data_IF_013213194144
#
_entry.id   IF_013213194144
#
_cell.length_a   1.000
_cell.length_b   1.000
_cell.length_c   1.000
_cell.angle_alpha   90.00
_cell.angle_beta   90.00
_cell.angle_gamma   90.00
#
_symmetry.space_group_name_H-M   'P 1'
#
loop_
_entity.id
_entity.type
_entity.pdbx_description
1 polymer ?
#
# COMPACT_ATOMS: atom_id res chain seq x y z
N UNK A 1 -18.25 40.27 -2.91
CA UNK A 1 -19.38 38.76 -2.78
C UNK A 1 -18.59 37.48 -2.25
N UNK A 2 -18.77 37.22 -1.37
CA UNK A 2 -18.27 35.74 -1.26
C UNK A 2 -19.01 34.54 -2.01
N UNK A 3 -18.07 34.12 -2.52
CA UNK A 3 -18.52 32.68 -3.36
C UNK A 3 -18.92 32.11 -2.42
N UNK A 4 -20.18 31.68 -2.47
CA UNK A 4 -20.56 30.93 -1.53
C UNK A 4 -20.47 29.66 -2.40
N UNK A 5 -20.53 28.53 -1.72
CA UNK A 5 -19.95 27.58 -1.96
C UNK A 5 -21.08 26.44 -2.67
N UNK A 6 -20.66 25.97 -3.66
CA UNK A 6 -21.93 25.59 -4.39
C UNK A 6 -22.37 24.29 -4.20
N UNK A 7 -23.44 23.61 -2.92
CA UNK A 7 -24.01 22.56 -2.17
C UNK A 7 -24.44 21.82 -3.51
N UNK A 8 -23.34 20.29 -3.77
CA UNK A 8 -24.61 19.26 -4.50
C UNK A 8 -24.66 18.01 -3.93
N UNK A 9 -25.83 17.92 -3.98
CA UNK A 9 -26.17 16.42 -3.19
C UNK A 9 -26.83 15.21 -4.04
N UNK A 10 -26.42 14.39 -3.90
CA UNK A 10 -26.54 12.93 -4.54
C UNK A 10 -27.15 11.53 -3.71
N UNK A 11 -27.72 10.91 -4.56
CA UNK A 11 -28.28 9.43 -4.21
C UNK A 11 -27.00 8.50 -4.34
N UNK A 12 -25.97 8.25 -3.18
CA UNK A 12 -24.78 7.24 -2.63
C UNK A 12 -25.76 6.10 -2.17
N UNK A 13 -24.44 5.24 -2.31
CA UNK A 13 -24.78 3.87 -2.04
C UNK A 13 -23.84 3.90 -1.06
N UNK A 14 -24.20 3.52 0.55
CA UNK A 14 -23.03 3.04 1.74
C UNK A 14 -22.55 2.17 1.04
N UNK A 15 -20.64 1.92 1.29
CA UNK A 15 -19.74 1.29 0.71
C UNK A 15 -20.01 -0.32 1.55
N UNK A 16 -20.06 -0.60 2.52
CA UNK A 16 -20.70 -1.92 3.24
C UNK A 16 -22.11 -2.41 2.81
N UNK A 17 -23.03 -1.22 3.28
CA UNK A 17 -24.63 -2.23 3.11
C UNK A 17 -24.89 -2.01 2.05
N UNK A 18 -24.49 -1.06 0.95
CA UNK A 18 -25.06 -1.18 0.12
C UNK A 18 -26.37 -0.37 0.15
N UNK A 19 -27.17 0.24 1.10
CA UNK A 19 -27.87 1.21 1.44
C UNK A 19 -27.74 1.91 0.63
N UNK A 20 -28.95 3.06 -0.34
CA UNK A 20 -29.01 4.01 -0.43
C UNK A 20 -29.13 5.42 0.26
N UNK A 21 -28.44 6.29 0.45
CA UNK A 21 -28.14 7.00 1.73
C UNK A 21 -28.01 8.42 0.42
N UNK A 22 -28.53 9.26 1.17
CA UNK A 22 -28.12 10.78 0.61
C UNK A 22 -27.45 11.24 1.19
N UNK A 23 -26.37 11.99 0.40
CA UNK A 23 -24.95 12.89 0.62
C UNK A 23 -24.88 14.20 -0.15
N UNK A 24 -24.50 15.56 0.83
CA UNK A 24 -24.63 16.53 0.20
C UNK A 24 -23.19 17.10 0.56
N UNK A 25 -22.54 17.60 -0.58
CA UNK A 25 -20.83 18.14 -0.25
C UNK A 25 -20.75 19.58 -0.62
N UNK A 26 -19.92 20.48 -0.32
CA UNK A 26 -19.38 21.57 -0.83
C UNK A 26 -17.98 21.72 -1.29
N UNK A 27 -17.23 22.43 -1.88
CA UNK A 27 -16.39 22.60 -2.36
C UNK A 27 -15.32 21.34 -3.17
N UNK A 28 -15.25 21.45 -4.17
CA UNK A 28 -14.50 20.87 -5.42
C UNK A 28 -12.65 20.83 -5.35
N UNK A 29 -11.92 20.80 -4.78
CA UNK A 29 -10.31 21.47 -4.97
C UNK A 29 -9.76 19.91 -5.65
N UNK A 30 -9.60 20.60 -7.21
CA UNK A 30 -9.22 19.26 -7.66
C UNK A 30 -7.37 18.95 -7.16
N UNK A 31 -7.26 17.90 -6.16
CA UNK A 31 -5.66 17.44 -5.43
C UNK A 31 -5.22 16.47 -6.37
N UNK A 32 -6.07 15.85 -7.00
CA UNK A 32 -4.92 14.81 -8.30
C UNK A 32 -5.78 14.80 -9.78
N UNK A 33 -4.82 14.79 -11.04
CA UNK A 33 -5.26 14.29 -12.10
C UNK A 33 -4.61 13.43 -12.14
N UNK A 34 -4.87 12.34 -12.54
CA UNK A 34 -4.64 10.63 -12.86
C UNK A 34 -4.53 10.13 -14.62
N UNK A 35 -4.05 9.12 -14.84
CA UNK A 35 -4.22 8.14 -15.72
C UNK A 35 -6.07 7.61 -15.56
N UNK A 36 -6.34 7.22 -14.19
CA UNK A 36 -7.55 6.31 -14.10
C UNK A 36 -8.30 7.48 -13.76
N UNK A 37 -8.51 8.62 -13.75
CA UNK A 37 -9.37 10.03 -12.79
C UNK A 37 -9.07 11.09 -12.50
N UNK A 38 -10.27 11.75 -11.73
CA UNK A 38 -9.85 12.99 -11.28
C UNK A 38 -10.53 12.89 -9.98
N UNK A 39 -9.28 13.42 -8.78
CA UNK A 39 -9.47 13.56 -7.38
C UNK A 39 -9.86 14.49 -6.94
N UNK A 40 -10.92 14.98 -6.38
CA UNK A 40 -11.40 16.05 -5.80
C UNK A 40 -11.12 16.21 -3.83
N UNK A 41 -10.76 17.10 -3.08
CA UNK A 41 -10.85 17.50 -1.92
C UNK A 41 -12.52 18.08 -1.82
N UNK A 42 -13.54 17.56 -0.61
CA UNK A 42 -14.59 18.44 -0.55
C UNK A 42 -14.66 17.96 0.59
N UNK A 43 -16.19 18.79 1.10
CA UNK A 43 -16.45 18.95 2.55
C UNK A 43 -17.63 17.86 2.70
N UNK A 44 -18.07 17.05 3.21
CA UNK A 44 -19.29 16.30 3.48
C UNK A 44 -19.95 16.85 4.49
N UNK A 45 -21.31 17.34 4.30
CA UNK A 45 -22.42 18.68 5.49
C UNK A 45 -22.75 17.85 6.59
N UNK A 46 -22.94 16.57 6.17
CA UNK A 46 -23.85 16.17 6.99
C UNK A 46 -23.17 15.59 8.61
N UNK A 47 -21.73 15.07 8.38
CA UNK A 47 -20.81 15.15 9.17
C UNK A 47 -19.89 15.88 9.52
N UNK A 48 -19.77 17.11 8.61
CA UNK A 48 -18.92 18.40 8.67
C UNK A 48 -17.23 17.67 8.36
N UNK A 49 -16.93 16.65 8.14
CA UNK A 49 -15.97 15.77 7.83
C UNK A 49 -15.29 16.17 6.24
N UNK A 50 -13.88 16.55 6.18
CA UNK A 50 -13.36 16.12 4.89
C UNK A 50 -13.33 15.04 4.13
N UNK A 51 -13.57 14.69 2.61
CA UNK A 51 -13.42 13.44 1.99
C UNK A 51 -12.59 13.65 0.68
N UNK A 52 -12.45 12.73 -0.09
CA UNK A 52 -11.78 12.50 -1.34
C UNK A 52 -12.87 11.81 -2.71
N UNK A 53 -13.27 12.67 -3.45
CA UNK A 53 -13.81 11.93 -4.67
C UNK A 53 -13.10 11.54 -5.51
N UNK A 54 -12.83 10.59 -5.68
CA UNK A 54 -12.30 9.75 -6.80
C UNK A 54 -13.44 9.30 -8.49
N UNK A 55 -13.08 10.87 -9.10
CA UNK A 55 -14.31 10.47 -10.24
C UNK A 55 -13.74 9.44 -11.76
N UNK A 56 -14.19 8.12 -11.89
CA UNK A 56 -13.50 7.26 -12.51
C UNK A 56 -14.76 7.38 -14.23
N UNK A 57 -14.17 7.37 -15.10
CA UNK A 57 -15.70 7.01 -16.03
C UNK A 57 -15.69 5.00 -15.94
N UNK A 58 -16.55 5.20 -16.12
CA UNK A 58 -17.35 3.64 -15.90
C UNK A 58 -17.52 3.23 -17.48
N UNK A 59 -17.41 1.95 -17.75
CA UNK A 59 -17.80 1.15 -18.72
C UNK A 59 -19.02 0.29 -17.69
N UNK A 60 -20.65 0.86 -18.89
CA UNK A 60 -21.23 -0.02 -18.27
C UNK A 60 -21.33 -1.38 -18.72
N UNK A 61 -20.51 -2.06 -19.04
CA UNK A 61 -20.81 -3.57 -19.43
C UNK A 61 -19.25 -4.34 -18.09
N UNK A 62 -19.04 -3.79 -17.63
CA UNK A 62 -17.90 -4.48 -16.78
C UNK A 62 -18.37 -3.59 -15.01
N UNK A 63 -18.11 -4.50 -14.60
CA UNK A 63 -17.94 -3.97 -13.10
C UNK A 63 -16.74 -3.46 -12.48
N UNK A 64 -16.68 -2.42 -11.60
CA UNK A 64 -15.60 -1.87 -11.54
C UNK A 64 -14.73 -2.52 -10.25
N UNK A 65 -13.54 -3.12 -10.55
CA UNK A 65 -12.67 -4.06 -9.80
C UNK A 65 -12.55 -3.18 -8.56
N UNK A 66 -11.64 -1.74 -8.71
CA UNK A 66 -11.29 -0.66 -7.85
C UNK A 66 -12.54 -0.59 -6.57
N UNK A 67 -13.63 -0.46 -7.37
CA UNK A 67 -15.03 -0.57 -6.38
C UNK A 67 -15.07 -2.13 -5.40
N UNK A 68 -14.97 -3.16 -6.41
CA UNK A 68 -15.14 -4.33 -5.68
C UNK A 68 -14.04 -4.68 -4.38
N UNK A 69 -12.92 -4.41 -4.70
CA UNK A 69 -11.87 -4.43 -3.98
C UNK A 69 -12.24 -3.49 -2.55
N UNK A 70 -12.45 -2.01 -2.84
CA UNK A 70 -13.22 -0.97 -2.08
C UNK A 70 -13.89 -1.26 -0.87
N UNK A 71 -14.67 -2.40 -1.36
CA UNK A 71 -16.00 -2.68 -0.06
C UNK A 71 -15.40 -3.65 0.67
N UNK A 72 -15.04 -4.57 -0.10
CA UNK A 72 -14.27 -5.81 0.73
C UNK A 72 -13.16 -5.25 1.91
N UNK A 73 -12.02 -4.06 2.27
CA UNK A 73 -11.32 -3.88 2.50
C UNK A 73 -11.71 -3.00 3.23
N UNK A 74 -11.35 -3.16 5.10
CA UNK A 74 -11.54 -2.17 6.16
C UNK A 74 -10.66 -2.30 7.44
N UNK A 75 -9.45 -1.44 7.00
CA UNK A 75 -8.07 -1.63 8.02
C UNK A 75 -7.85 -0.18 8.52
N UNK A 76 -7.05 -0.05 9.58
CA UNK A 76 -6.78 1.07 10.12
C UNK A 76 -5.57 2.11 9.20
N UNK A 77 -4.73 1.16 8.24
CA UNK A 77 -4.10 1.54 6.94
C UNK A 77 -4.26 1.79 5.93
N UNK A 78 -5.69 1.03 5.52
CA UNK A 78 -6.10 1.25 4.24
C UNK A 78 -7.32 2.58 4.13
N UNK A 79 -7.02 3.74 3.37
CA UNK A 79 -7.99 4.53 2.44
C UNK A 79 -9.56 3.62 2.76
N UNK A 80 -10.32 4.69 3.97
CA UNK A 80 -11.76 3.67 3.74
C UNK A 80 -12.17 3.89 2.77
N UNK A 81 -13.21 3.43 1.91
CA UNK A 81 -13.94 3.76 0.99
C UNK A 81 -15.48 3.77 2.18
N UNK A 82 -16.15 5.39 1.96
CA UNK A 82 -17.42 5.64 2.85
C UNK A 82 -18.51 5.28 2.04
N UNK A 83 -18.70 5.82 0.98
CA UNK A 83 -19.99 5.48 0.02
C UNK A 83 -19.79 5.99 -1.55
N UNK A 84 -20.42 5.25 -2.41
CA UNK A 84 -20.37 5.63 -3.78
C UNK A 84 -21.69 5.79 -4.64
N UNK A 85 -21.43 6.63 -5.92
CA UNK A 85 -22.64 7.12 -6.39
C UNK A 85 -22.35 7.15 -8.07
N UNK A 86 -23.27 7.05 -8.78
CA UNK A 86 -22.83 6.96 -10.25
C UNK A 86 -23.61 8.51 -11.16
N UNK A 87 -22.57 9.38 -11.79
CA UNK A 87 -23.56 10.10 -12.17
C UNK A 87 -23.45 10.20 -14.00
N UNK A 88 -24.29 10.60 -14.70
CA UNK A 88 -24.58 10.66 -15.92
C UNK A 88 -23.84 11.72 -16.32
N UNK A 89 -22.82 12.12 -17.34
CA UNK A 89 -23.19 13.60 -17.81
C UNK A 89 -24.02 13.96 -18.51
N UNK A 90 -24.79 15.20 -18.71
CA UNK A 90 -25.49 15.87 -19.39
C UNK A 90 -25.34 16.09 -20.56
N UNK A 91 -26.40 16.05 -21.41
CA UNK A 91 -25.58 16.06 -22.77
C UNK A 91 -25.10 14.75 -23.51
N UNK A 92 -24.52 13.79 -23.10
CA UNK A 92 -23.77 12.52 -22.57
C UNK A 92 -23.94 11.31 -22.30
N UNK A 93 -25.21 10.71 -23.24
CA UNK A 93 -26.21 9.70 -22.72
C UNK A 93 -25.03 8.56 -22.39
N UNK A 94 -23.80 8.10 -23.12
CA UNK A 94 -23.32 6.91 -22.78
C UNK A 94 -22.39 7.19 -21.95
N UNK A 95 -21.63 8.15 -21.06
CA UNK A 95 -20.71 8.60 -20.08
C UNK A 95 -21.42 8.49 -18.73
N UNK A 96 -21.30 7.25 -18.55
CA UNK A 96 -21.38 7.18 -17.02
C UNK A 96 -20.35 7.38 -16.30
N UNK A 97 -19.96 7.99 -15.08
CA UNK A 97 -19.21 8.26 -13.96
C UNK A 97 -19.22 7.52 -12.87
N UNK A 98 -18.41 6.36 -12.22
CA UNK A 98 -18.30 6.23 -10.23
C UNK A 98 -17.71 7.36 -10.09
N UNK A 99 -18.08 7.79 -8.94
CA UNK A 99 -17.47 8.20 -7.66
C UNK A 99 -17.34 7.66 -6.65
N UNK A 100 -16.41 7.70 -6.17
CA UNK A 100 -15.66 6.62 -5.09
C UNK A 100 -15.80 8.10 -3.80
N UNK A 101 -15.96 8.07 -2.83
CA UNK A 101 -16.36 8.61 -1.58
C UNK A 101 -15.39 7.94 -0.63
N UNK A 102 -14.23 8.71 -0.11
CA UNK A 102 -13.20 8.68 0.40
C UNK A 102 -13.22 9.13 2.05
N UNK A 103 -12.79 8.77 2.78
CA UNK A 103 -11.67 9.21 3.80
C UNK A 103 -10.51 10.35 3.15
N UNK A 104 -10.47 11.42 3.57
CA UNK A 104 -9.59 12.45 3.28
C UNK A 104 -8.51 12.38 4.19
N UNK A 105 -7.21 12.26 3.77
CA UNK A 105 -6.00 12.04 4.15
C UNK A 105 -5.14 13.24 3.56
N UNK A 106 -4.58 14.31 4.11
CA UNK A 106 -4.02 15.64 4.22
C UNK A 106 -2.56 15.80 3.11
N UNK A 107 -2.09 14.50 3.37
CA UNK A 107 -0.60 14.36 2.65
C UNK A 107 -0.26 13.20 1.56
N UNK A 108 1.01 13.03 1.27
CA UNK A 108 1.07 11.94 0.92
C UNK A 108 2.76 11.18 1.04
N UNK A 109 3.08 10.43 1.50
CA UNK A 109 4.88 10.22 1.29
C UNK A 109 5.75 10.21 0.43
N UNK A 110 5.26 10.56 -0.66
CA UNK A 110 6.01 11.24 -1.85
C UNK A 110 5.96 12.98 -1.93
N UNK A 111 5.46 13.52 -1.14
CA UNK A 111 5.67 14.78 -0.83
C UNK A 111 6.40 14.72 0.48
N UNK A 112 6.38 14.43 1.54
CA UNK A 112 6.93 13.84 2.68
C UNK A 112 8.28 13.53 2.53
N UNK A 113 8.57 12.99 1.75
CA UNK A 113 10.01 12.32 1.19
C UNK A 113 10.87 13.74 0.35
N UNK A 114 10.01 14.23 -0.54
CA UNK A 114 10.38 15.64 -1.17
C UNK A 114 10.53 16.52 -0.27
N UNK A 115 10.02 16.88 1.06
CA UNK A 115 9.99 17.83 1.78
C UNK A 115 11.52 17.65 2.26
N UNK A 116 11.88 16.34 2.72
CA UNK A 116 13.03 16.29 3.94
C UNK A 116 14.37 16.07 2.30
N UNK A 117 14.44 16.06 1.63
CA UNK A 117 15.63 16.10 0.54
C UNK A 117 15.25 17.83 -0.33
N UNK A 118 14.34 18.28 0.02
CA UNK A 118 14.33 19.67 -0.33
C UNK A 118 15.50 20.59 0.88
N UNK A 119 15.36 19.94 1.57
CA UNK A 119 15.75 20.69 2.86
C UNK A 119 17.04 19.95 3.21
N UNK A 120 18.03 19.04 2.53
CA UNK A 120 18.79 18.50 3.00
C UNK A 120 19.06 17.85 3.61
N UNK A 121 18.35 17.40 4.08
CA UNK A 121 17.79 16.63 5.44
C UNK A 121 17.51 15.39 5.41
N UNK A 122 17.78 13.95 5.79
CA UNK A 122 17.00 12.75 6.09
C UNK A 122 15.82 12.62 6.50
N UNK A 123 15.04 11.98 6.13
CA UNK A 123 13.23 11.60 7.22
C UNK A 123 13.85 10.91 8.05
N UNK A 124 13.11 11.37 9.59
CA UNK A 124 13.97 10.62 10.86
C UNK A 124 13.29 9.16 11.24
N UNK A 125 14.62 8.45 11.27
CA UNK A 125 14.53 7.06 10.89
C UNK A 125 13.39 6.47 12.20
N UNK A 126 12.54 7.37 12.88
CA UNK A 126 11.47 6.84 13.76
C UNK A 126 10.39 7.18 12.98
N UNK A 127 10.47 7.91 11.87
CA UNK A 127 9.08 8.69 10.92
C UNK A 127 9.53 6.98 10.11
N UNK A 128 10.39 6.69 9.72
CA UNK A 128 10.59 5.91 8.76
C UNK A 128 10.12 4.53 8.96
N UNK A 129 10.48 4.19 10.62
CA UNK A 129 9.91 2.85 11.04
C UNK A 129 8.03 2.96 11.40
N UNK A 130 7.74 4.45 11.87
CA UNK A 130 6.19 3.99 12.09
C UNK A 130 5.20 4.34 10.53
N UNK A 131 6.02 4.98 9.68
CA UNK A 131 5.22 4.70 8.12
C UNK A 131 5.18 3.31 7.33
N UNK A 132 6.42 2.99 7.46
CA UNK A 132 6.77 1.49 6.74
C UNK A 132 6.35 0.08 7.90
N UNK A 133 5.83 0.07 8.72
CA UNK A 133 5.27 -0.85 10.39
C UNK A 133 3.68 -0.39 9.62
N UNK A 134 3.16 0.46 9.41
CA UNK A 134 1.74 1.04 8.56
C UNK A 134 1.64 0.33 7.41
N UNK A 135 2.42 0.38 6.58
CA UNK A 135 2.36 0.27 5.23
C UNK A 135 2.44 -1.41 4.97
N UNK A 136 3.36 -2.06 5.56
CA UNK A 136 3.37 -3.32 5.54
C UNK A 136 2.10 -4.39 6.38
N UNK A 137 2.12 -3.59 7.39
CA UNK A 137 0.34 -3.99 8.10
C UNK A 137 -0.69 -3.53 7.03
N UNK A 138 -0.69 -2.76 6.48
CA UNK A 138 -1.54 -2.54 5.32
C UNK A 138 -1.57 -3.76 4.09
N UNK A 139 -0.42 -3.92 3.69
CA UNK A 139 0.11 -5.13 2.52
C UNK A 139 -0.29 -6.60 3.68
N UNK A 140 0.40 -6.98 4.77
CA UNK A 140 -0.03 -7.94 5.72
C UNK A 140 -1.58 -8.60 5.13
N UNK A 141 -2.65 -7.35 5.49
CA UNK A 141 -4.28 -7.64 5.45
C UNK A 141 -4.33 -8.22 4.33
N UNK A 142 -4.05 -7.04 2.74
CA UNK A 142 -4.92 -7.36 1.64
C UNK A 142 -4.17 -8.88 1.39
N UNK A 143 -2.97 -9.09 1.39
CA UNK A 143 -2.10 -10.25 0.86
C UNK A 143 -2.99 -11.48 1.86
N UNK A 144 -3.78 -10.98 2.86
CA UNK A 144 -4.73 -12.27 3.74
C UNK A 144 -5.76 -12.42 3.01
N UNK A 145 -6.04 -11.37 1.97
CA UNK A 145 -7.74 -11.35 1.06
C UNK A 145 -6.75 -11.98 -0.36
N UNK A 146 -5.66 -12.36 -0.66
CA UNK A 146 -5.05 -12.41 -2.13
C UNK A 146 -5.35 -11.32 -3.12
N UNK A 147 -5.30 -10.21 -2.69
CA UNK A 147 -5.52 -9.07 -3.17
C UNK A 147 -4.14 -8.63 -3.20
N UNK A 148 -3.28 -8.39 -4.58
CA UNK A 148 -2.18 -7.48 -4.83
C UNK A 148 -2.42 -6.38 -5.15
N UNK A 149 -1.66 -4.95 -4.43
CA UNK A 149 -1.85 -4.02 -4.87
C UNK A 149 -1.24 -3.40 -6.18
N UNK A 150 -0.32 -3.91 -6.49
CA UNK A 150 0.17 -3.71 -8.09
C UNK A 150 0.90 -2.69 -8.40
N UNK A 151 0.77 -1.53 -7.08
CA UNK A 151 0.64 -0.07 -7.45
C UNK A 151 1.52 0.64 -6.22
N UNK A 152 2.44 0.00 -5.41
CA UNK A 152 2.34 0.27 -4.14
C UNK A 152 4.21 1.45 -4.61
N UNK A 153 3.94 2.87 -3.98
CA UNK A 153 4.45 3.81 -4.44
C UNK A 153 4.19 4.93 -3.50
N UNK A 154 5.51 6.04 -3.16
CA UNK A 154 5.12 7.06 -2.49
C UNK A 154 3.99 7.61 -2.50
N UNK A 155 3.56 8.03 -3.73
CA UNK A 155 2.22 8.98 -4.01
C UNK A 155 0.96 8.07 -3.72
N UNK A 156 0.71 6.62 -3.31
CA UNK A 156 -0.67 6.17 -3.08
C UNK A 156 -0.19 5.83 -1.67
N UNK A 157 0.68 6.12 -1.04
CA UNK A 157 0.72 6.15 0.74
C UNK A 157 0.15 7.37 1.24
N UNK A 158 -0.67 7.77 1.88
CA UNK A 158 -1.56 9.05 1.99
C UNK A 158 -0.71 8.81 3.66
N UNK A 159 -0.32 10.21 4.80
CA UNK A 159 -0.11 10.29 5.46
C UNK A 159 -1.02 11.59 6.12
N UNK A 160 -1.12 11.65 7.45
CA UNK A 160 -1.46 12.81 8.48
C UNK A 160 0.15 13.20 9.19
N UNK A 161 0.82 13.86 8.98
CA UNK A 161 1.69 14.18 9.54
C UNK A 161 1.77 14.58 10.76
N UNK A 162 1.06 14.82 11.51
CA UNK A 162 0.95 15.48 13.03
C UNK A 162 0.59 13.85 13.36
N UNK A 163 0.12 13.18 13.36
CA UNK A 163 -0.73 12.03 14.17
C UNK A 163 0.21 10.63 13.73
N UNK A 164 1.19 10.87 12.60
CA UNK A 164 1.83 10.04 11.70
C UNK A 164 0.95 8.72 11.45
N UNK A 165 -0.45 9.19 11.33
CA UNK A 165 -1.30 7.91 10.40
C UNK A 165 -0.68 7.99 8.84
N UNK A 166 -0.60 6.69 8.70
CA UNK A 166 -0.62 6.19 7.52
C UNK A 166 -1.28 5.25 6.77
N UNK A 167 -2.10 5.89 5.60
CA UNK A 167 -3.09 4.90 5.16
C UNK A 167 -2.80 4.92 3.23
N UNK A 168 -2.66 3.19 2.90
CA UNK A 168 -3.01 2.93 1.26
C UNK A 168 -3.79 3.61 0.85
N UNK A 169 -3.97 3.95 -0.64
CA UNK A 169 -4.86 4.03 -1.37
C UNK A 169 -4.77 3.58 -2.56
N UNK A 170 -5.77 4.35 -3.70
CA UNK A 170 -5.35 3.97 -5.02
C UNK A 170 -5.77 2.60 -5.73
N UNK A 171 -6.84 1.67 -5.03
CA UNK A 171 -6.89 -0.07 -5.91
C UNK A 171 -6.90 0.18 -7.22
N UNK A 172 -6.73 1.08 -8.04
CA UNK A 172 -7.42 0.82 -9.71
C UNK A 172 -6.38 -0.20 -10.36
N UNK A 173 -5.09 -0.13 -9.72
CA UNK A 173 -4.70 -1.29 -10.38
C UNK A 173 -4.42 -2.70 -9.36
N UNK A 174 -5.24 -2.77 -8.87
CA UNK A 174 -5.37 -3.92 -7.36
C UNK A 174 -6.25 -5.30 -8.29
N UNK A 175 -5.90 -6.32 -7.91
CA UNK A 175 -6.31 -7.08 -8.30
C UNK A 175 -6.57 -8.79 -7.23
N UNK A 176 -7.43 -9.49 -7.07
CA UNK A 176 -7.22 -10.97 -6.60
C UNK A 176 -6.28 -11.87 -7.39
N UNK A 177 -5.57 -12.29 -7.09
CA UNK A 177 -4.54 -12.84 -7.63
C UNK A 177 -4.96 -14.72 -7.03
N UNK A 178 -5.87 -15.27 -8.93
CA UNK A 178 -6.02 -16.75 -8.33
C UNK A 178 -4.57 -18.01 -8.96
N UNK A 179 -3.88 -18.27 -8.40
CA UNK A 179 -3.41 -19.25 -8.93
C UNK A 179 -3.49 -20.02 -10.01
N UNK A 180 -2.50 -19.83 -11.28
CA UNK A 180 -2.88 -20.63 -12.56
C UNK A 180 -3.44 -19.35 -13.33
N UNK A 181 -4.15 -18.64 -13.70
CA UNK A 181 -4.70 -17.49 -14.03
C UNK A 181 -3.59 -16.59 -14.50
N UNK A 182 -3.48 -16.17 -15.58
CA UNK A 182 -2.14 -15.25 -16.06
C UNK A 182 -2.70 -13.95 -15.72
N UNK A 183 -1.54 -12.91 -15.48
CA UNK A 183 -2.23 -12.00 -15.30
C UNK A 183 -0.80 -10.92 -16.27
N UNK A 184 -1.52 -9.28 -16.45
CA UNK A 184 -0.86 -8.39 -17.05
C UNK A 184 0.73 -8.03 -16.52
N UNK A 185 1.71 -8.27 -17.03
CA UNK A 185 3.41 -8.22 -16.74
C UNK A 185 3.70 -6.65 -16.61
N UNK A 186 3.05 -5.95 -17.66
CA UNK A 186 3.35 -4.19 -18.09
C UNK A 186 2.52 -3.52 -17.07
N UNK A 187 2.67 -3.82 -15.66
CA UNK A 187 1.79 -3.23 -14.22
C UNK A 187 2.98 -2.55 -13.11
N UNK A 188 2.66 -1.70 -12.50
CA UNK A 188 3.07 -0.90 -11.28
C UNK A 188 4.01 -0.10 -11.88
N UNK A 189 4.39 1.16 -10.95
CA UNK A 189 4.72 2.30 -11.73
C UNK A 189 6.60 1.91 -11.72
N UNK A 190 7.43 2.47 -13.00
CA UNK A 190 8.28 1.64 -13.17
C UNK A 190 9.53 1.73 -12.23
N UNK A 191 9.58 2.73 -11.15
CA UNK A 191 10.69 2.53 -10.37
C UNK A 191 10.54 1.43 -9.21
N UNK A 192 9.46 1.17 -9.11
CA UNK A 192 8.89 0.51 -7.96
C UNK A 192 8.32 -0.97 -8.55
N UNK A 193 8.41 -1.33 -9.81
CA UNK A 193 8.16 -2.16 -10.96
C UNK A 193 9.31 -3.55 -10.18
N UNK A 194 8.95 -4.68 -9.55
CA UNK A 194 9.70 -6.29 -9.43
C UNK A 194 10.29 -6.84 -10.77
N UNK A 195 11.12 -7.05 -10.61
CA UNK A 195 12.31 -7.54 -11.86
C UNK A 195 11.85 -8.67 -12.64
N UNK A 196 10.58 -9.62 -12.15
CA UNK A 196 9.72 -10.75 -12.48
C UNK A 196 8.85 -10.01 -13.55
N UNK A 197 8.15 -9.12 -13.37
CA UNK A 197 7.52 -8.12 -14.14
C UNK A 197 8.57 -7.43 -15.31
N UNK A 198 9.57 -7.12 -15.20
CA UNK A 198 10.43 -6.43 -16.52
C UNK A 198 10.63 -8.07 -17.36
N UNK A 199 11.00 -9.18 -16.58
CA UNK A 199 10.91 -10.49 -17.32
C UNK A 199 9.42 -10.88 -17.80
N UNK A 200 8.25 -9.73 -17.85
CA UNK A 200 7.32 -10.42 -18.36
C UNK A 200 6.43 -11.45 -18.11
N UNK A 201 7.03 -12.29 -16.78
CA UNK A 201 6.38 -13.22 -16.00
C UNK A 201 4.69 -12.90 -15.57
N UNK A 202 3.60 -13.43 -15.97
CA UNK A 202 1.91 -13.51 -15.36
C UNK A 202 1.37 -14.09 -14.44
N UNK A 203 2.51 -15.10 -13.82
CA UNK A 203 2.04 -15.75 -13.01
C UNK A 203 3.01 -15.16 -11.26
N UNK A 204 2.96 -13.92 -11.32
CA UNK A 204 3.65 -13.38 -10.03
C UNK A 204 2.59 -13.65 -9.54
N UNK A 205 2.97 -13.32 -8.00
CA UNK A 205 2.54 -13.75 -7.37
C UNK A 205 2.02 -12.10 -5.73
N UNK A 206 1.91 -12.17 -4.97
CA UNK A 206 2.06 -10.58 -3.87
C UNK A 206 2.88 -10.18 -3.69
N UNK A 207 4.33 -11.07 -3.93
CA UNK A 207 5.62 -10.92 -3.22
C UNK A 207 6.03 -9.68 -4.48
N UNK A 208 5.30 -9.32 -5.24
CA UNK A 208 5.64 -7.91 -5.69
C UNK A 208 5.46 -6.82 -5.40
N UNK A 209 4.86 -6.80 -4.77
CA UNK A 209 4.31 -5.80 -3.58
C UNK A 209 5.27 -5.26 -2.27
N UNK A 210 5.87 -6.76 -2.66
CA UNK A 210 7.07 -6.61 -0.93
C UNK A 210 7.95 -5.78 -1.50
N UNK A 211 8.32 -6.34 -2.43
CA UNK A 211 9.69 -5.62 -3.53
C UNK A 211 9.42 -4.01 -3.74
N UNK A 212 7.98 -3.51 -4.02
CA UNK A 212 7.85 -2.11 -4.26
C UNK A 212 7.61 -1.80 -2.79
N UNK A 213 7.48 -2.25 -1.67
CA UNK A 213 7.58 -1.66 -0.56
C UNK A 213 9.31 -1.42 -0.04
N UNK A 214 9.86 -2.72 -0.37
CA UNK A 214 11.42 -2.12 -0.19
C UNK A 214 12.14 -0.78 -1.14
N UNK A 215 11.31 -0.65 -2.38
CA UNK A 215 11.68 0.34 -3.42
C UNK A 215 11.37 1.80 -2.12
N UNK A 216 10.27 1.60 -1.85
CA UNK A 216 9.45 2.33 -1.01
C UNK A 216 10.84 3.09 0.21
N UNK A 217 10.85 1.59 0.97
CA UNK A 217 11.63 2.14 2.25
C UNK A 217 12.86 2.93 1.73
N UNK A 218 13.76 1.99 0.55
CA UNK A 218 15.22 2.69 0.09
C UNK A 218 14.68 4.40 -0.13
N UNK A 219 13.71 4.58 -0.49
CA UNK A 219 13.54 6.07 -1.36
C UNK A 219 13.38 6.85 -0.03
N UNK A 220 12.78 6.53 1.07
CA UNK A 220 12.80 7.34 2.34
C UNK A 220 14.20 7.43 2.94
N UNK A 221 14.91 6.47 2.66
CA UNK A 221 16.27 6.69 3.78
C UNK A 221 16.88 7.56 2.80
N UNK A 222 17.08 7.19 1.10
CA UNK A 222 17.61 8.12 0.35
C UNK A 222 17.29 9.46 0.15
N UNK A 223 16.07 9.73 0.42
CA UNK A 223 15.35 11.02 -0.54
C UNK A 223 15.24 11.19 -1.97
N UNK A 224 15.10 10.10 -2.57
CA UNK A 224 15.10 9.58 -4.25
C UNK A 224 14.61 8.32 -4.31
N UNK A 225 14.57 8.17 -5.17
CA UNK A 225 14.11 6.89 -6.31
C UNK A 225 14.80 5.73 -6.14
N UNK A 226 15.12 4.80 -5.77
CA UNK A 226 16.41 3.89 -5.74
C UNK A 226 16.72 2.99 -7.00
N UNK A 227 16.01 3.09 -8.03
CA UNK A 227 16.50 2.45 -8.87
C UNK A 227 15.61 3.63 -10.27
N UNK A 228 16.06 4.41 -10.88
CA UNK A 228 15.70 5.37 -11.58
C UNK A 228 15.33 5.25 -13.02
N UNK A 229 14.81 3.86 -13.37
CA UNK A 229 14.89 3.72 -14.84
C UNK A 229 14.58 4.08 -16.09
N UNK A 230 15.16 4.86 -16.97
CA UNK A 230 14.64 5.52 -18.09
C UNK A 230 13.06 5.00 -18.91
N UNK A 231 13.41 3.04 -18.99
CA UNK A 231 12.69 2.21 -19.60
C UNK A 231 12.57 1.17 -19.11
N UNK A 232 11.78 0.23 -19.54
CA UNK A 232 11.44 -1.30 -19.11
C UNK A 232 13.15 -2.01 -18.79
N UNK A 233 13.93 -1.78 -19.70
CA UNK A 233 15.23 -2.47 -20.05
C UNK A 233 15.93 -1.95 -18.62
N UNK A 234 16.38 -0.19 -19.28
CA UNK A 234 16.78 0.55 -18.27
C UNK A 234 16.66 -0.07 -16.53
N UNK A 235 15.41 0.11 -16.53
CA UNK A 235 15.05 -0.06 -15.17
C UNK A 235 15.74 -1.16 -14.27
N UNK A 236 15.63 -2.59 -15.28
CA UNK A 236 16.35 -4.01 -14.82
C UNK A 236 17.83 -3.53 -14.83
N UNK A 237 18.37 -2.55 -15.63
CA UNK A 237 19.93 -2.06 -15.28
C UNK A 237 20.37 -1.45 -14.24
N UNK A 238 19.60 -0.81 -13.80
CA UNK A 238 19.29 -0.17 -12.65
C UNK A 238 19.43 -1.17 -11.30
N UNK A 239 18.61 -1.81 -11.24
CA UNK A 239 18.77 -2.93 -10.70
C UNK A 239 19.99 -3.85 -10.49
N UNK A 240 20.52 -4.02 -11.46
CA UNK A 240 21.47 -4.85 -11.65
C UNK A 240 22.76 -4.40 -11.24
N UNK A 241 23.19 -2.55 -11.35
CA UNK A 241 24.23 -2.07 -10.54
C UNK A 241 24.34 -2.62 -9.06
N UNK A 242 22.96 -2.32 -8.27
CA UNK A 242 23.00 -2.62 -7.41
C UNK A 242 22.98 -4.01 -6.35
N UNK A 243 22.45 -4.86 -7.06
CA UNK A 243 22.38 -6.44 -6.42
C UNK A 243 23.44 -7.08 -7.46
N UNK A 244 23.66 -6.43 -8.29
CA UNK A 244 24.49 -7.44 -9.28
C UNK A 244 23.94 -8.42 -10.44
N UNK A 245 24.17 -9.34 -11.11
CA UNK A 245 24.03 -9.89 -12.09
C UNK A 245 23.21 -10.78 -11.33
N UNK A 246 21.78 -11.33 -11.45
CA UNK A 246 20.71 -12.32 -11.08
C UNK A 246 21.38 -13.74 -11.85
N UNK A 247 21.59 -14.63 -10.87
CA UNK A 247 21.81 -16.15 -11.01
C UNK A 247 21.09 -16.85 -11.83
N UNK A 248 21.40 -18.10 -12.66
CA UNK A 248 20.25 -18.63 -12.98
C UNK A 248 19.63 -19.31 -12.61
N UNK A 249 19.42 -19.62 -11.61
CA UNK A 249 17.80 -19.79 -10.71
C UNK A 249 17.09 -18.50 -10.10
N UNK A 250 17.93 -17.81 -10.18
CA UNK A 250 16.60 -16.19 -9.82
C UNK A 250 16.31 -16.15 -10.96
N UNK A 251 17.34 -16.13 -12.21
CA UNK A 251 15.93 -15.99 -13.57
C UNK A 251 15.07 -16.60 -13.78
N UNK A 252 15.31 -18.10 -13.33
CA UNK A 252 14.03 -19.12 -13.81
C UNK A 252 13.26 -19.25 -12.79
N UNK A 253 13.58 -18.53 -11.65
CA UNK A 253 12.46 -18.12 -10.36
C UNK A 253 11.37 -16.90 -10.70
N UNK A 254 12.22 -15.94 -11.69
CA UNK A 254 11.55 -14.49 -12.11
C UNK A 254 10.73 -14.91 -13.22
N UNK A 255 11.41 -15.66 -14.30
CA UNK A 255 10.71 -16.02 -15.65
C UNK A 255 11.44 -17.18 -16.49
N UNK A 256 11.46 -18.48 -16.76
CA UNK A 256 11.69 -19.41 -16.82
C UNK A 256 12.32 -18.98 -18.32
N UNK A 257 11.29 -18.43 -19.16
CA UNK A 257 11.80 -18.22 -20.78
C UNK A 257 13.13 -17.30 -21.12
N UNK A 258 13.43 -16.63 -19.67
CA UNK A 258 14.63 -15.98 -19.73
C UNK A 258 16.14 -16.73 -19.36
N UNK A 259 16.12 -18.23 -19.06
CA UNK A 259 17.25 -18.74 -18.71
C UNK A 259 18.48 -18.04 -19.29
N UNK A 260 18.27 -18.62 -20.72
CA UNK A 260 19.20 -18.55 -21.43
C UNK A 260 19.74 -16.96 -21.75
N UNK A 261 19.30 -15.84 -21.30
CA UNK A 261 19.74 -14.66 -21.66
C UNK A 261 21.01 -14.51 -21.13
N UNK A 262 22.23 -13.91 -21.51
CA UNK A 262 23.28 -13.28 -21.08
C UNK A 262 23.25 -12.13 -20.49
N UNK A 263 23.63 -11.72 -19.29
CA UNK A 263 23.83 -10.50 -19.31
C UNK A 263 25.25 -10.06 -18.64
N UNK A 264 25.80 -9.04 -19.14
CA UNK A 264 27.06 -8.50 -17.83
C UNK A 264 27.61 -8.85 -17.02
N UNK A 265 28.73 -9.47 -16.17
CA UNK A 265 28.74 -9.92 -15.14
C UNK A 265 28.81 -9.23 -14.31
N UNK A 266 28.30 -8.21 -13.35
CA UNK A 266 28.18 -7.06 -12.58
C UNK A 266 28.46 -7.68 -10.58
N UNK A 267 29.12 -7.37 -10.22
CA UNK A 267 29.03 -7.59 -8.81
C UNK A 267 28.39 -6.74 -7.49
N UNK A 268 27.29 -7.03 -6.72
CA UNK A 268 26.35 -6.93 -6.05
C UNK A 268 27.92 -5.44 -5.39
N UNK A 269 26.81 -4.36 -5.53
CA UNK A 269 27.29 -2.99 -4.32
C UNK A 269 26.73 -3.08 -3.08
N UNK A 270 27.61 -2.90 -2.15
CA UNK A 270 27.11 -3.13 -0.81
C UNK A 270 26.50 -2.49 -0.47
N UNK A 271 24.97 -2.59 0.35
CA UNK A 271 23.67 -1.56 0.89
C UNK A 271 24.45 -0.42 1.62
N UNK A 272 25.90 -0.80 2.93
CA UNK A 272 25.49 -0.41 3.66
C UNK A 272 26.57 1.41 3.25
N UNK A 273 27.49 0.70 1.85
CA UNK A 273 27.83 2.18 1.14
C UNK A 273 26.64 2.91 0.53
N UNK A 274 25.83 2.63 0.52
CA UNK A 274 24.54 3.55 -0.27
C UNK A 274 24.31 4.46 1.33
N UNK A 275 23.38 3.42 1.91
CA UNK A 275 22.46 4.07 3.04
C UNK A 275 23.64 4.35 4.27
N UNK A 276 24.56 5.46 4.00
CA UNK A 276 25.38 5.98 4.86
C UNK A 276 24.59 6.22 6.07
N UNK A 277 24.97 6.29 7.30
CA UNK A 277 24.11 6.31 8.55
C UNK A 277 22.59 5.98 8.84
N UNK A 278 22.60 4.74 7.91
CA UNK A 278 20.81 3.94 8.23
C UNK A 278 21.64 3.19 9.26
N UNK A 279 20.74 2.79 10.15
CA UNK A 279 20.46 1.62 10.72
C UNK A 279 20.63 0.16 9.81
N UNK A 280 21.34 -0.54 10.67
CA UNK A 280 22.26 -1.80 9.99
C UNK A 280 20.67 -3.04 10.05
N UNK A 281 19.70 -2.55 10.66
CA UNK A 281 18.68 -3.59 10.57
C UNK A 281 17.21 -2.97 10.05
N UNK A 282 17.84 -1.64 9.50
CA UNK A 282 17.26 -0.95 8.12
C UNK A 282 17.49 -1.69 6.80
N UNK A 283 19.28 -1.84 6.31
CA UNK A 283 19.18 -2.13 5.67
C UNK A 283 19.00 -3.53 5.24
N UNK A 284 19.16 -4.26 6.36
CA UNK A 284 18.48 -5.79 6.41
C UNK A 284 17.30 -6.23 6.41
N UNK A 285 16.21 -5.34 6.82
CA UNK A 285 15.12 -5.44 6.45
C UNK A 285 15.05 -5.16 5.10
N UNK A 286 15.21 -4.04 4.28
CA UNK A 286 14.70 -3.63 2.66
C UNK A 286 15.82 -5.16 1.96
N UNK A 287 17.21 -5.36 2.16
CA UNK A 287 17.97 -6.70 1.43
C UNK A 287 16.88 -7.63 1.23
N UNK A 288 16.05 -8.30 2.61
CA UNK A 288 14.91 -9.21 2.73
C UNK A 288 13.88 -8.89 2.06
N UNK A 289 13.54 -8.04 1.88
CA UNK A 289 12.69 -7.35 0.58
C UNK A 289 13.02 -7.17 -0.84
N UNK A 290 14.07 -6.98 -1.23
CA UNK A 290 14.74 -6.87 -2.33
C UNK A 290 15.89 -7.72 -2.72
N UNK A 291 15.06 -9.19 -2.94
CA UNK A 291 15.30 -10.20 -3.37
C UNK A 291 14.73 -10.48 -5.14
N UNK A 292 16.09 -10.74 -5.87
CA UNK A 292 15.55 -11.59 -7.32
C UNK A 292 14.36 -12.09 -7.26
N UNK A 293 14.56 -13.83 -6.29
CA UNK A 293 13.84 -14.78 -6.49
C UNK A 293 12.24 -14.38 -5.35
N UNK A 294 11.34 -14.33 -6.10
CA UNK A 294 10.00 -13.71 -5.29
C UNK A 294 9.91 -14.72 -4.09
N UNK A 295 9.98 -15.84 -4.21
CA UNK A 295 9.24 -17.01 -2.96
C UNK A 295 10.84 -16.36 -1.83
N UNK A 296 11.78 -15.91 -2.03
CA UNK A 296 13.14 -15.36 -0.85
C UNK A 296 12.48 -14.11 -0.13
N UNK A 297 11.75 -13.28 -0.83
CA UNK A 297 11.33 -12.00 -0.08
C UNK A 297 10.34 -12.62 1.11
N UNK A 298 11.09 -11.64 2.35
CA UNK A 298 10.11 -12.20 3.36
C UNK A 298 8.89 -11.50 3.39
N UNK A 299 8.25 -12.33 3.87
CA UNK A 299 6.44 -12.04 3.94
C UNK A 299 6.07 -10.87 4.87
N UNK A 300 4.63 -10.05 4.35
CA UNK A 300 4.71 -8.89 5.21
C UNK A 300 4.35 -9.14 6.30
N UNK A 301 3.86 -10.43 7.19
CA UNK A 301 3.41 -10.66 8.90
C UNK A 301 5.21 -10.84 8.82
N UNK A 302 6.00 -11.52 8.56
CA UNK A 302 7.01 -11.93 8.63
C UNK A 302 8.03 -10.18 9.54
N UNK A 303 7.84 -9.29 8.14
CA UNK A 303 8.24 -8.13 8.02
C UNK A 303 8.04 -7.10 8.97
N UNK A 304 6.63 -7.31 9.56
CA UNK A 304 5.96 -6.58 10.91
C UNK A 304 7.10 -6.99 12.12
N UNK A 305 7.59 -8.08 12.36
CA UNK A 305 8.43 -8.85 13.57
C UNK A 305 9.84 -8.74 13.10
N UNK A 306 9.99 -7.66 12.20
CA UNK A 306 11.72 -7.63 11.83
C UNK A 306 12.23 -6.80 13.47
N UNK A 307 13.54 -6.99 13.53
CA UNK A 307 14.28 -6.18 14.92
C UNK A 307 14.07 -4.29 14.53
N UNK A 308 14.07 -4.54 12.99
CA UNK A 308 13.96 -2.75 12.43
C UNK A 308 12.92 -2.06 13.43
N UNK A 309 11.35 -2.17 13.65
CA UNK A 309 10.71 -1.77 14.21
C UNK A 309 10.12 -2.16 15.65
N UNK A 310 11.85 -2.79 16.69
CA UNK A 310 11.86 -2.96 18.02
C UNK A 310 11.63 -1.69 18.80
N UNK A 311 12.18 -0.21 17.93
CA UNK A 311 11.76 0.87 18.97
C UNK A 311 10.16 1.07 19.20
N UNK A 312 9.55 0.56 17.84
CA UNK A 312 8.22 1.01 17.87
C UNK A 312 7.39 0.32 19.07
N UNK A 313 7.60 -0.86 19.87
CA UNK A 313 7.51 -1.48 20.59
C UNK A 313 7.38 -1.12 21.84
N UNK A 314 8.63 -0.02 22.19
CA UNK A 314 8.29 0.75 23.42
C UNK A 314 7.48 1.26 23.71
N UNK A 315 6.83 1.09 25.16
CA UNK A 315 5.31 2.09 25.57
C UNK A 315 5.91 3.73 25.88
N UNK A 316 7.23 3.95 25.71
CA UNK A 316 7.50 5.11 25.94
C UNK A 316 8.44 5.33 24.69
N UNK A 317 8.17 4.74 23.95
CA UNK A 317 8.32 5.26 22.15
C UNK A 317 7.39 6.64 21.29
N UNK A 318 7.73 7.93 20.86
CA UNK A 318 7.23 8.71 20.74
C UNK A 318 7.40 9.39 19.11
N UNK A 319 6.82 9.56 18.36
CA UNK A 319 6.98 10.03 17.06
C UNK A 319 7.70 11.80 17.73
N UNK A 320 8.66 12.03 16.42
CA UNK A 320 9.62 13.01 16.69
C UNK A 320 9.21 14.72 17.08
N UNK A 321 8.07 14.98 17.00
CA UNK A 321 7.02 16.08 17.65
C UNK A 321 6.82 15.78 18.77
N UNK A 322 7.42 14.96 19.78
CA UNK A 322 6.61 14.56 20.92
C UNK A 322 5.75 13.84 20.97
N UNK A 323 4.37 13.56 20.40
CA UNK A 323 3.38 13.15 20.25
C UNK A 323 3.53 11.63 20.75
N UNK A 324 2.22 10.54 20.92
CA UNK A 324 2.46 9.76 20.75
C UNK A 324 2.08 8.65 19.85
N UNK A 325 2.65 7.86 19.64
CA UNK A 325 2.75 6.99 18.25
C UNK A 325 1.20 6.53 18.11
N UNK A 326 0.98 6.98 16.25
CA UNK A 326 -0.26 6.03 16.30
C UNK A 326 -0.72 4.49 16.91
N UNK A 327 -2.12 4.45 16.46
CA UNK A 327 -2.38 2.83 16.77
C UNK A 327 -1.54 1.83 15.67
N UNK A 328 -0.80 1.00 16.90
CA UNK A 328 0.32 0.53 15.48
C UNK A 328 -0.09 -1.23 15.95
N UNK A 329 -0.57 -1.75 17.49
CA UNK A 329 -0.63 -2.82 17.67
C UNK A 329 -1.91 -3.36 17.79
N UNK A 330 -3.21 -3.09 17.45
CA UNK A 330 -4.89 -3.14 17.63
C UNK A 330 -5.04 -3.82 16.28
N UNK A 331 -4.21 -5.20 16.31
CA UNK A 331 -4.58 -6.05 15.78
C UNK A 331 -5.96 -6.76 15.57
N UNK A 332 -6.59 -6.92 14.14
CA UNK A 332 -7.94 -7.59 14.11
C UNK A 332 -7.46 -9.53 14.08
N UNK A 333 -8.50 -10.06 14.52
CA UNK A 333 -8.17 -11.78 14.79
C UNK A 333 -7.79 -12.00 13.29
N UNK A 334 -8.45 -11.86 12.40
CA UNK A 334 -8.25 -12.04 10.86
C UNK A 334 -6.30 -11.71 11.27
N UNK A 335 -5.59 -10.67 11.05
CA UNK A 335 -4.63 -10.32 11.08
C UNK A 335 -3.55 -11.65 11.94
N UNK A 336 -3.91 -11.83 13.04
CA UNK A 336 -3.19 -12.43 14.07
C UNK A 336 -3.71 -13.97 13.22
N UNK A 337 -4.47 -14.44 12.99
CA UNK A 337 -4.51 -15.81 12.36
C UNK A 337 -3.97 -15.97 11.23
N UNK A 338 -3.14 -15.14 10.42
CA UNK A 338 -2.46 -15.11 9.57
C UNK A 338 -1.00 -15.87 9.67
N UNK A 339 -0.90 -16.00 10.69
CA UNK A 339 0.61 -16.30 11.30
C UNK A 339 0.79 -16.45 12.88
N UNK A 340 -0.15 -17.46 13.60
CA UNK A 340 -0.32 -17.20 14.53
C UNK A 340 0.54 -17.37 15.58
N UNK A 341 1.54 -18.00 15.22
CA UNK A 341 3.10 -18.30 15.34
C UNK A 341 3.84 -17.18 15.92
N UNK A 342 3.78 -16.34 15.50
CA UNK A 342 4.58 -14.61 15.64
C UNK A 342 3.47 -13.70 16.88
N UNK A 343 2.13 -14.31 17.55
CA UNK A 343 1.23 -13.23 17.75
C UNK A 343 2.40 -12.92 18.90
N UNK A 344 3.32 -13.50 19.89
CA UNK A 344 4.11 -13.13 21.04
C UNK A 344 5.20 -12.00 20.47
N UNK A 345 5.11 -11.98 19.05
CA UNK A 345 6.36 -10.58 18.46
C UNK A 345 5.82 -9.50 17.65
N UNK A 346 4.25 -9.80 17.25
CA UNK A 346 3.18 -8.66 16.60
C UNK A 346 2.58 -8.56 18.08
N UNK A 347 2.48 -8.41 18.86
CA UNK A 347 1.40 -8.11 20.36
C UNK A 347 2.66 -7.65 21.49
N UNK A 348 3.10 -6.72 21.96
CA UNK A 348 3.83 -6.45 22.95
C UNK A 348 3.05 -6.34 24.13
N UNK A 349 3.71 -6.91 25.02
CA UNK A 349 2.92 -7.04 26.79
C UNK A 349 1.99 -6.07 26.60
N UNK A 350 2.56 -5.14 26.87
CA UNK A 350 1.57 -3.55 27.76
C UNK A 350 0.26 -3.34 26.63
N UNK A 351 0.29 -3.79 25.34
CA UNK A 351 -0.75 -3.60 24.81
C UNK A 351 -1.80 -4.90 24.65
N UNK A 352 -1.42 -6.15 25.60
CA UNK A 352 -2.33 -7.43 25.20
C UNK A 352 -3.84 -6.91 26.38
N UNK A 353 -3.51 -6.49 26.90
CA UNK A 353 -5.01 -6.02 27.41
C UNK A 353 -6.11 -5.24 27.02
N UNK A 354 -5.43 -4.07 26.37
CA UNK A 354 -6.06 -3.38 24.95
C UNK A 354 -7.26 -5.04 24.03
N UNK A 355 -6.40 -5.59 23.77
CA UNK A 355 -6.69 -6.37 22.56
C UNK A 355 -7.77 -7.08 23.55
N UNK A 356 -7.58 -7.72 24.67
CA UNK A 356 -8.11 -9.04 25.43
C UNK A 356 -9.75 -7.74 25.83
N UNK A 357 -9.63 -6.68 26.00
CA UNK A 357 -10.61 -5.83 26.02
C UNK A 357 -11.72 -5.68 24.98
N UNK A 358 -11.03 -6.23 23.71
CA UNK A 358 -11.23 -6.08 22.31
C UNK A 358 -12.27 -7.87 21.75
N UNK A 359 -11.91 -8.79 22.48
CA UNK A 359 -12.24 -10.27 22.59
C UNK A 359 -11.14 -10.93 21.97
N UNK A 360 -10.02 -10.30 22.41
CA UNK A 360 -8.50 -11.30 21.46
C UNK A 360 -8.05 -11.77 22.79
N UNK A 361 -7.97 -12.51 22.72
CA UNK A 361 -6.63 -13.29 23.85
C UNK A 361 -5.88 -14.02 23.24
N UNK A 362 -4.56 -12.80 23.57
CA UNK A 362 -3.47 -13.92 22.87
C UNK A 362 -2.68 -15.32 23.35
N UNK A 363 -2.91 -15.38 24.74
CA UNK A 363 -2.68 -16.55 25.87
C UNK A 363 -3.30 -17.69 24.86
N UNK A 364 -4.98 -17.62 24.64
CA UNK A 364 -5.81 -18.71 24.50
C UNK A 364 -6.08 -18.38 22.61
N UNK A 365 -5.29 -17.69 22.04
CA UNK A 365 -5.88 -17.20 20.43
C UNK A 365 -6.20 -18.35 19.45
N UNK A 366 -7.40 -18.67 18.79
CA UNK A 366 -7.87 -19.67 18.52
C UNK A 366 -8.09 -18.68 17.01
N UNK A 367 -7.07 -19.13 15.98
CA UNK A 367 -6.85 -18.96 14.94
C UNK A 367 -8.74 -18.93 13.79
N UNK A 368 -8.48 -18.18 12.94
CA UNK A 368 -9.54 -17.97 12.15
C UNK A 368 -9.51 -19.37 10.96
N UNK A 369 -10.69 -20.24 10.71
CA UNK A 369 -10.21 -21.40 9.95
C UNK A 369 -10.53 -20.86 8.52
N UNK A 370 -9.53 -21.64 7.75
CA UNK A 370 -9.00 -21.36 6.76
C UNK A 370 -9.85 -20.75 5.46
N UNK A 371 -11.15 -21.30 5.51
CA UNK A 371 -12.19 -20.62 4.88
C UNK A 371 -12.82 -19.48 4.82
N UNK A 372 -13.30 -19.12 5.58
CA UNK A 372 -12.97 -17.68 6.64
C UNK A 372 -11.86 -16.62 6.01
N UNK A 373 -10.53 -16.98 5.59
CA UNK A 373 -9.91 -16.29 4.74
C UNK A 373 -10.60 -16.19 3.13
N UNK A 374 -10.80 -16.96 2.85
CA UNK A 374 -11.48 -16.69 1.30
C UNK A 374 -12.41 -15.55 0.90
N UNK A 375 -12.34 -15.02 -0.14
CA UNK A 375 -13.24 -13.79 -0.39
C UNK A 375 -14.35 -14.45 -1.09
N UNK A 376 -15.57 -14.32 -0.63
CA UNK A 376 -16.87 -14.85 -1.08
C UNK A 376 -17.28 -13.92 -2.72
N UNK A 377 -17.00 -15.81 -3.26
CA UNK A 377 -17.25 -16.19 -4.59
C UNK A 377 -17.99 -14.98 -5.57
N UNK A 378 -19.18 -14.31 -4.76
CA UNK A 378 -19.44 -13.07 -5.75
C UNK A 378 -18.61 -11.66 -5.44
N UNK A 379 -17.61 -12.01 -5.18
CA UNK A 379 -16.54 -10.56 -5.36
C UNK A 379 -15.14 -11.42 -6.37
N UNK A 380 -15.26 -12.35 -6.43
CA UNK A 380 -14.17 -13.04 -7.53
C UNK A 380 -14.72 -12.83 -8.66
#
# INVERSE_FOLDING_TARGET
MSDIPKTIRVVAKEAKSGKQIQISYVNKKVTGNGSFGVVYQTRLLETNEDAAIKKVLQDRRFKNRELQIMRLVDHPNVCRLKSYFYNQVENKQDEVYLNLVMEYIPDTLYRAVRHYAKQKQTMPIMLVRVYMYQVIRSLAYIHSLGICHRDIKPQNVLLDPATGICKMCDFGSAKVLVPGEPNVSYICSRYYRAPELIFGATNYTLNIDIWSTGCVMAEMLLGQPFFPGDSGIDQLVEIIKILGTPTKDEIAAMNASYVEHRFPQIKPHPLHKIFVGAPESAIDLMSKMLQYHPQHRISAIEALCHPFFDPLRDPAAQLPNGHALPPLFNFSKRELSIRPDLIHRLVPPHTEQELLDHGIDVHHFEPLPADQFKIPPSFV
#
